data_IF_110292774168
#
_entry.id   IF_110292774168
#
_cell.length_a   1.000
_cell.length_b   1.000
_cell.length_c   1.000
_cell.angle_alpha   90.00
_cell.angle_beta   90.00
_cell.angle_gamma   90.00
#
_symmetry.space_group_name_H-M   'P 1'
#
loop_
_entity.id
_entity.type
_entity.pdbx_description
1 polymer ?
#
# COMPACT_ATOMS: atom_id res chain seq x y z
N UNK A 1 24.04 -15.03 -10.87
CA UNK A 1 23.60 -13.63 -11.23
C UNK A 1 24.54 -12.72 -9.98
N UNK A 2 25.24 -11.57 -10.64
CA UNK A 2 26.23 -11.33 -9.78
C UNK A 2 25.30 -9.51 -9.35
N UNK A 3 24.89 -9.61 -8.25
CA UNK A 3 24.13 -8.37 -8.12
C UNK A 3 25.20 -6.98 -8.17
N UNK A 4 25.95 -7.14 -7.31
CA UNK A 4 27.06 -6.00 -7.40
C UNK A 4 27.47 -5.51 -8.59
N UNK A 5 27.60 -6.30 -10.30
CA UNK A 5 27.78 -5.57 -11.14
C UNK A 5 26.80 -4.87 -11.75
N UNK A 6 25.41 -5.83 -11.36
CA UNK A 6 23.93 -5.26 -12.19
C UNK A 6 23.79 -3.67 -10.95
N UNK A 7 24.18 -3.88 -10.10
CA UNK A 7 23.90 -2.42 -9.99
C UNK A 7 25.21 -1.81 -10.34
N UNK A 8 26.03 -1.99 -10.63
CA UNK A 8 26.90 -0.77 -11.06
C UNK A 8 26.81 -0.28 -12.10
N UNK A 9 26.25 -1.07 -12.91
CA UNK A 9 25.97 -0.74 -14.73
C UNK A 9 24.58 -0.35 -14.22
N UNK A 10 23.32 -0.20 -13.09
CA UNK A 10 22.35 0.38 -13.11
C UNK A 10 22.28 1.53 -12.49
N UNK A 11 23.58 1.55 -11.65
CA UNK A 11 24.03 3.32 -11.05
C UNK A 11 24.42 4.27 -12.39
N UNK A 12 25.40 3.71 -13.29
CA UNK A 12 26.18 4.45 -14.11
C UNK A 12 24.78 4.77 -14.97
N UNK A 13 23.77 3.94 -15.51
CA UNK A 13 22.38 4.58 -16.28
C UNK A 13 22.11 5.56 -15.92
N UNK A 14 21.40 5.58 -14.12
CA UNK A 14 20.78 5.89 -13.72
C UNK A 14 21.43 6.74 -12.50
N UNK A 15 22.54 7.87 -12.56
CA UNK A 15 23.42 8.41 -11.41
C UNK A 15 22.30 9.21 -10.92
N UNK A 16 22.12 9.38 -9.27
CA UNK A 16 21.26 10.02 -8.24
C UNK A 16 19.98 9.62 -8.02
N UNK A 17 19.39 8.69 -8.88
CA UNK A 17 18.11 7.91 -8.17
C UNK A 17 18.54 6.76 -6.94
N UNK A 18 18.79 7.37 -6.11
CA UNK A 18 18.99 6.56 -4.99
C UNK A 18 17.95 5.95 -4.61
N UNK A 19 16.65 6.20 -4.35
CA UNK A 19 15.61 5.47 -3.88
C UNK A 19 14.87 4.55 -4.93
N UNK A 20 15.40 4.60 -6.42
CA UNK A 20 14.92 3.47 -7.42
C UNK A 20 16.13 2.53 -6.90
N UNK A 21 17.74 2.90 -7.05
CA UNK A 21 18.62 1.89 -6.78
C UNK A 21 18.69 1.26 -5.82
N UNK A 22 17.84 1.56 -4.43
CA UNK A 22 17.82 1.32 -3.44
C UNK A 22 16.86 -0.18 -3.48
N UNK A 23 15.80 0.19 -3.73
CA UNK A 23 14.77 -1.00 -4.30
C UNK A 23 15.23 -1.84 -4.97
N UNK A 24 15.67 -1.31 -6.39
CA UNK A 24 16.10 -2.96 -7.09
C UNK A 24 17.31 -3.47 -6.22
N UNK A 25 18.01 -3.12 -5.70
CA UNK A 25 19.05 -3.87 -4.82
C UNK A 25 18.37 -4.61 -3.80
N UNK A 26 17.48 -4.10 -3.03
CA UNK A 26 16.59 -5.14 -1.94
C UNK A 26 16.59 -6.29 -2.65
N UNK A 27 15.79 -5.74 -3.42
CA UNK A 27 14.78 -7.19 -4.77
C UNK A 27 15.49 -8.17 -5.30
N UNK A 28 16.60 -7.55 -6.04
CA UNK A 28 18.09 -8.59 -6.41
C UNK A 28 18.33 -9.31 -5.13
N UNK A 29 18.81 -9.07 -3.77
CA UNK A 29 19.22 -9.77 -2.64
C UNK A 29 18.07 -11.05 -2.08
N UNK A 30 16.96 -10.47 -2.37
CA UNK A 30 15.97 -11.34 -1.82
C UNK A 30 16.12 -12.31 -2.96
N UNK A 31 16.07 -12.28 -3.99
CA UNK A 31 15.62 -13.12 -5.16
C UNK A 31 16.51 -13.84 -5.66
N UNK A 32 18.26 -13.51 -5.19
CA UNK A 32 19.10 -14.33 -6.33
C UNK A 32 19.02 -15.61 -5.97
N UNK A 33 19.40 -16.08 -4.96
CA UNK A 33 19.51 -17.76 -4.64
C UNK A 33 18.01 -18.55 -5.58
N UNK A 34 17.22 -17.97 -5.99
CA UNK A 34 16.23 -18.56 -6.69
C UNK A 34 16.59 -18.36 -7.72
N UNK A 35 16.62 -17.05 -8.07
CA UNK A 35 17.14 -16.58 -9.75
C UNK A 35 17.77 -18.17 -10.23
N UNK A 36 18.83 -18.10 -9.58
CA UNK A 36 20.08 -19.06 -9.92
C UNK A 36 19.70 -20.45 -9.89
N UNK A 37 18.49 -20.71 -9.65
CA UNK A 37 18.01 -21.84 -10.03
C UNK A 37 17.08 -21.91 -10.88
N UNK A 38 16.83 -20.75 -12.20
CA UNK A 38 16.48 -20.63 -13.29
C UNK A 38 17.20 -20.35 -14.16
N UNK A 39 18.07 -20.87 -14.76
CA UNK A 39 19.20 -20.52 -15.72
C UNK A 39 18.39 -19.99 -17.27
N UNK A 40 17.06 -20.67 -17.27
CA UNK A 40 16.41 -19.40 -18.57
C UNK A 40 15.50 -18.53 -17.95
N UNK A 41 15.60 -17.67 -16.66
CA UNK A 41 15.78 -16.12 -16.51
C UNK A 41 17.35 -15.60 -17.30
N UNK A 42 18.07 -15.93 -16.83
CA UNK A 42 19.52 -15.21 -17.25
C UNK A 42 19.67 -15.63 -19.07
N UNK A 43 18.99 -16.25 -20.06
CA UNK A 43 18.94 -16.76 -21.01
C UNK A 43 18.43 -15.59 -21.46
N UNK A 44 17.09 -15.50 -21.04
CA UNK A 44 16.25 -14.11 -21.43
C UNK A 44 16.49 -13.07 -20.42
N UNK A 45 17.28 -13.02 -20.15
CA UNK A 45 18.03 -11.43 -19.30
C UNK A 45 16.35 -10.75 -18.65
N UNK A 46 16.09 -11.54 -17.96
CA UNK A 46 14.56 -11.13 -17.14
C UNK A 46 15.09 -10.49 -15.91
N UNK A 47 16.51 -10.09 -15.55
CA UNK A 47 16.24 -9.10 -14.32
C UNK A 47 16.97 -7.83 -15.00
N UNK A 48 17.84 -7.46 -16.19
CA UNK A 48 17.82 -6.35 -17.27
C UNK A 48 16.77 -5.73 -17.73
N UNK A 49 15.60 -6.49 -17.92
CA UNK A 49 14.23 -6.15 -18.48
C UNK A 49 13.61 -5.75 -17.19
N UNK A 50 13.23 -6.58 -16.41
CA UNK A 50 12.31 -6.34 -15.14
C UNK A 50 12.88 -4.78 -14.40
N UNK A 51 14.06 -4.82 -14.28
CA UNK A 51 14.80 -3.72 -13.23
C UNK A 51 14.22 -2.11 -14.04
N UNK A 52 13.93 -2.01 -15.47
CA UNK A 52 13.79 -1.34 -15.79
C UNK A 52 12.22 -1.09 -16.52
N UNK A 53 11.62 0.57 -16.55
CA UNK A 53 10.24 0.52 -16.79
C UNK A 53 9.81 0.84 -18.33
N UNK A 54 8.98 0.17 -18.43
CA UNK A 54 8.36 -0.10 -20.45
C UNK A 54 8.62 1.64 -20.70
N UNK A 55 7.74 2.03 -19.93
CA UNK A 55 8.26 3.48 -20.55
C UNK A 55 7.67 4.65 -19.35
N UNK A 56 8.05 5.99 -19.38
CA UNK A 56 7.79 6.59 -18.72
C UNK A 56 7.19 8.53 -19.12
N UNK A 57 6.14 8.73 -19.07
CA UNK A 57 5.32 9.91 -19.60
C UNK A 57 5.52 11.05 -18.63
N UNK A 58 6.20 11.76 -19.47
CA UNK A 58 6.78 13.19 -18.78
C UNK A 58 5.92 14.56 -19.30
N UNK A 59 5.55 15.19 -18.82
CA UNK A 59 4.66 16.11 -19.21
C UNK A 59 4.42 17.54 -18.16
N UNK A 60 4.12 18.75 -18.84
CA UNK A 60 4.02 19.75 -18.24
C UNK A 60 2.75 19.94 -18.13
N UNK A 61 2.28 20.49 -17.38
CA UNK A 61 0.57 20.89 -16.40
C UNK A 61 0.78 22.19 -15.97
N UNK A 62 0.07 23.06 -17.15
CA UNK A 62 0.03 24.42 -16.91
C UNK A 62 -1.27 24.98 -16.56
N UNK A 63 -1.90 25.81 -15.44
CA UNK A 63 -2.81 26.01 -14.97
C UNK A 63 -2.56 27.45 -14.06
N UNK A 64 -4.26 27.70 -13.61
CA UNK A 64 -4.53 28.98 -13.27
C UNK A 64 -4.78 28.97 -11.97
N UNK A 65 -4.06 29.54 -11.07
CA UNK A 65 -4.57 29.94 -9.22
C UNK A 65 -5.82 30.96 -9.49
N UNK A 66 -6.29 30.78 -7.92
CA UNK A 66 -7.30 32.05 -7.69
C UNK A 66 -7.04 33.15 -7.99
N UNK A 67 -5.87 33.56 -7.86
CA UNK A 67 -5.94 35.48 -8.40
C UNK A 67 -5.41 35.30 -9.61
N UNK A 68 -5.88 34.28 -10.67
CA UNK A 68 -5.36 34.63 -11.88
C UNK A 68 -4.54 34.18 -12.88
N UNK A 69 -2.81 33.98 -11.39
CA UNK A 69 -1.58 33.84 -12.17
C UNK A 69 -1.91 32.63 -12.52
N UNK A 70 -1.08 32.33 -13.41
CA UNK A 70 -0.62 31.06 -14.03
C UNK A 70 0.78 30.20 -13.50
N UNK A 71 0.16 29.21 -13.37
CA UNK A 71 1.47 27.98 -12.64
C UNK A 71 2.01 27.32 -13.74
N UNK A 72 2.91 26.69 -13.22
CA UNK A 72 3.25 25.90 -14.53
C UNK A 72 4.15 24.21 -13.10
N UNK A 73 3.19 22.88 -13.01
CA UNK A 73 4.42 21.96 -12.66
C UNK A 73 4.51 20.68 -14.03
N UNK A 74 4.94 20.01 -13.34
CA UNK A 74 5.95 19.10 -14.25
C UNK A 74 4.76 17.24 -13.72
N UNK A 75 4.42 16.98 -14.67
CA UNK A 75 3.47 15.17 -14.07
C UNK A 75 4.07 14.28 -14.70
N UNK A 76 4.05 13.17 -14.26
CA UNK A 76 4.77 12.11 -14.98
C UNK A 76 3.72 10.71 -14.81
N UNK A 77 4.10 9.60 -15.64
CA UNK A 77 3.45 8.56 -15.17
C UNK A 77 4.55 7.39 -15.94
N UNK A 78 4.53 6.51 -14.51
CA UNK A 78 5.63 5.49 -14.76
C UNK A 78 4.90 4.52 -15.34
N UNK A 79 4.86 3.99 -16.65
CA UNK A 79 4.05 2.56 -16.66
C UNK A 79 5.34 1.59 -16.29
N UNK A 80 5.23 0.44 -15.61
CA UNK A 80 6.62 0.00 -15.00
C UNK A 80 6.70 -1.48 -15.56
N UNK A 81 5.75 -2.07 -15.54
CA UNK A 81 5.48 -3.49 -16.18
C UNK A 81 3.99 -3.97 -16.43
N UNK A 82 3.91 -4.27 -17.59
CA UNK A 82 2.59 -4.84 -17.90
C UNK A 82 2.34 -6.65 -18.01
N UNK A 83 3.28 -7.31 -17.58
CA UNK A 83 3.64 -8.48 -17.86
C UNK A 83 2.59 -9.31 -17.13
N UNK A 84 1.77 -8.86 -16.16
CA UNK A 84 0.76 -9.43 -15.72
C UNK A 84 -0.64 -9.07 -15.74
N UNK A 85 -1.02 -7.64 -16.48
CA UNK A 85 -1.93 -7.26 -16.76
C UNK A 85 -2.03 -5.72 -16.28
N UNK A 86 -2.77 -4.98 -16.81
CA UNK A 86 -2.75 -3.51 -17.39
C UNK A 86 -2.00 -2.82 -16.53
N UNK A 87 -1.13 -1.53 -16.56
CA UNK A 87 -0.17 -0.99 -15.89
C UNK A 87 -1.38 -0.45 -14.91
N UNK A 88 -1.04 -0.75 -12.97
CA UNK A 88 -2.01 -0.53 -11.83
C UNK A 88 -1.05 0.45 -10.97
N UNK A 89 -1.02 1.63 -10.72
CA UNK A 89 -1.19 2.56 -9.44
C UNK A 89 -1.20 3.70 -8.97
N UNK A 90 -1.04 3.90 -8.10
CA UNK A 90 -1.69 5.55 -8.05
C UNK A 90 -1.06 6.79 -8.58
N UNK A 91 -1.55 7.72 -7.93
CA UNK A 91 -1.19 9.40 -8.83
C UNK A 91 -1.10 9.76 -7.85
N UNK A 92 0.23 10.52 -6.98
CA UNK A 92 0.93 11.29 -5.89
C UNK A 92 0.74 12.49 -6.21
N UNK A 93 -0.01 13.76 -5.42
CA UNK A 93 0.64 15.35 -5.83
C UNK A 93 1.10 15.11 -4.23
N UNK A 94 2.38 16.07 -4.61
CA UNK A 94 3.72 16.77 -3.29
C UNK A 94 4.89 16.99 -3.94
N UNK A 95 4.87 18.05 -3.24
CA UNK A 95 6.07 18.91 -3.76
C UNK A 95 7.37 18.30 -4.12
N UNK A 96 7.30 16.76 -3.01
CA UNK A 96 8.77 16.12 -3.50
C UNK A 96 8.82 15.68 -4.39
N UNK A 97 7.75 15.10 -5.31
CA UNK A 97 7.59 14.01 -6.63
C UNK A 97 8.81 14.57 -7.96
N UNK A 98 9.07 13.28 -7.77
CA UNK A 98 10.31 13.58 -9.08
C UNK A 98 10.21 11.47 -9.89
N UNK A 99 10.76 12.13 -10.35
CA UNK A 99 11.12 10.72 -11.28
C UNK A 99 11.43 9.39 -10.85
N UNK A 100 12.91 9.74 -9.99
CA UNK A 100 13.57 8.34 -9.41
C UNK A 100 12.42 8.18 -7.87
N UNK A 101 11.54 8.74 -7.02
CA UNK A 101 10.48 8.10 -6.38
C UNK A 101 9.71 7.73 -7.21
N UNK A 102 9.14 8.23 -8.23
CA UNK A 102 8.11 7.47 -9.59
C UNK A 102 8.42 5.97 -9.57
N UNK A 103 9.83 5.71 -10.26
CA UNK A 103 10.33 4.68 -10.62
C UNK A 103 10.34 3.84 -9.82
N UNK A 104 10.79 4.15 -8.66
CA UNK A 104 10.73 3.06 -7.41
C UNK A 104 9.70 1.96 -6.88
N UNK A 105 8.24 3.33 -6.66
CA UNK A 105 7.26 3.45 -6.50
C UNK A 105 6.63 2.38 -7.51
N UNK A 106 6.68 2.73 -8.83
CA UNK A 106 6.00 1.77 -9.66
C UNK A 106 7.18 0.29 -9.90
N UNK A 107 8.17 0.13 -9.29
CA UNK A 107 8.93 -0.89 -9.43
C UNK A 107 8.10 -1.59 -8.51
N UNK A 108 8.31 -1.35 -6.80
CA UNK A 108 7.11 -1.82 -6.17
C UNK A 108 6.38 -2.49 -5.89
N UNK A 109 5.37 -1.24 -6.84
CA UNK A 109 4.07 -1.84 -7.25
C UNK A 109 4.07 -2.93 -8.24
N UNK A 110 4.77 -3.16 -9.04
CA UNK A 110 4.80 -4.64 -9.99
C UNK A 110 4.81 -5.27 -9.17
N UNK A 111 5.32 -5.81 -8.18
CA UNK A 111 5.56 -7.09 -7.38
C UNK A 111 4.58 -7.54 -6.14
N UNK A 112 4.08 -5.96 -5.50
CA UNK A 112 3.31 -5.88 -4.53
C UNK A 112 2.02 -6.13 -5.63
N UNK A 113 1.48 -6.02 -6.67
CA UNK A 113 0.19 -6.27 -7.17
C UNK A 113 0.28 -8.06 -7.97
N UNK A 114 1.50 -8.24 -7.87
CA UNK A 114 1.64 -9.63 -8.73
C UNK A 114 1.66 -10.31 -7.79
N UNK A 115 1.44 -9.96 -5.79
CA UNK A 115 0.98 -10.79 -5.32
C UNK A 115 -0.72 -11.64 -4.88
N UNK A 116 -1.46 -10.20 -5.75
CA UNK A 116 -2.64 -10.09 -5.17
C UNK A 116 -3.80 -11.19 -6.16
N UNK A 117 -2.65 -12.22 -6.91
CA UNK A 117 -3.41 -12.86 -8.17
C UNK A 117 -4.04 -12.41 -9.52
N UNK A 118 -4.73 -11.23 -9.11
CA UNK A 118 -5.35 -10.64 -10.08
C UNK A 118 -4.45 -10.03 -11.01
N UNK A 119 -5.29 -9.93 -12.09
CA UNK A 119 -4.49 -9.38 -13.83
C UNK A 119 -4.16 -8.01 -13.40
N UNK A 120 -3.31 -7.18 -12.56
CA UNK A 120 -2.77 -6.37 -12.33
C UNK A 120 -1.07 -5.75 -12.73
N UNK A 121 -1.18 -5.23 -13.49
CA UNK A 121 0.36 -4.73 -13.58
C UNK A 121 1.01 -4.17 -12.68
N UNK A 122 2.65 -3.29 -13.10
CA UNK A 122 2.53 -1.70 -11.81
C UNK A 122 2.86 -0.42 -12.60
N UNK A 123 2.58 0.51 -11.85
CA UNK A 123 2.55 1.88 -12.73
C UNK A 123 2.66 2.75 -11.33
N UNK A 124 3.13 4.11 -11.22
CA UNK A 124 2.94 5.04 -10.71
C UNK A 124 3.07 6.49 -11.59
N UNK A 125 2.40 7.19 -10.87
CA UNK A 125 2.26 8.52 -11.49
C UNK A 125 2.32 9.72 -10.48
N UNK A 126 2.30 10.76 -11.03
CA UNK A 126 1.63 12.01 -9.96
C UNK A 126 2.50 13.29 -10.49
N UNK A 127 2.66 14.11 -9.76
CA UNK A 127 3.22 15.85 -9.69
C UNK A 127 3.77 16.18 -8.89
N UNK A 128 4.69 17.39 -9.18
CA UNK A 128 4.95 18.32 -8.22
C UNK A 128 4.59 19.41 -7.75
N UNK A 129 3.07 19.36 -7.78
CA UNK A 129 1.59 20.26 -7.57
C UNK A 129 1.89 19.88 -5.87
N UNK A 130 1.62 20.68 -5.26
CA UNK A 130 1.55 20.77 -3.84
C UNK A 130 0.14 21.24 -3.66
N UNK A 131 -0.81 20.07 -3.15
CA UNK A 131 -2.51 20.55 -2.91
C UNK A 131 -2.75 21.15 -1.60
N UNK A 132 -1.80 21.20 -0.63
CA UNK A 132 -1.34 21.83 0.88
C UNK A 132 -2.33 23.86 0.54
N UNK A 133 -3.28 23.91 1.67
CA UNK A 133 -3.67 25.41 1.26
C UNK A 133 -4.34 25.21 -0.02
N UNK A 134 -4.48 24.41 -0.90
CA UNK A 134 -5.02 24.79 -2.00
C UNK A 134 -7.24 25.31 -2.28
N UNK A 135 -7.30 25.75 -2.41
CA UNK A 135 -8.61 25.40 -2.77
C UNK A 135 -9.02 24.48 -3.31
N UNK A 136 -10.08 24.32 -3.09
CA UNK A 136 -11.02 23.22 -4.16
C UNK A 136 -11.22 23.35 -5.72
N UNK A 137 -11.20 24.48 -6.06
CA UNK A 137 -11.59 25.35 -7.33
C UNK A 137 -9.94 25.32 -7.93
N UNK A 138 -9.14 25.21 -7.29
CA UNK A 138 -7.47 25.56 -7.47
C UNK A 138 -7.12 23.99 -7.93
N UNK A 139 -7.30 22.53 -6.93
CA UNK A 139 -7.15 21.80 -7.35
C UNK A 139 -8.46 21.26 -8.10
N UNK A 140 -9.50 21.13 -8.30
CA UNK A 140 -10.11 20.52 -9.87
C UNK A 140 -9.62 21.10 -10.87
N UNK A 141 -8.80 22.60 -10.96
CA UNK A 141 -8.62 22.92 -12.14
C UNK A 141 -6.84 22.20 -12.41
N UNK A 142 -6.28 21.89 -11.42
CA UNK A 142 -5.25 21.34 -11.60
C UNK A 142 -5.78 19.83 -11.82
N UNK A 143 -6.35 18.95 -11.50
CA UNK A 143 -6.64 17.68 -11.90
C UNK A 143 -6.99 17.58 -13.13
N UNK A 144 -7.79 18.41 -13.94
CA UNK A 144 -8.15 18.49 -15.53
C UNK A 144 -7.17 18.66 -16.30
N UNK A 145 -5.96 19.78 -16.25
CA UNK A 145 -4.82 20.39 -16.60
C UNK A 145 -4.32 18.88 -16.87
N UNK A 146 -3.91 18.17 -15.60
CA UNK A 146 -2.93 16.96 -15.52
C UNK A 146 -3.88 15.98 -16.01
N UNK A 147 -4.87 15.60 -16.10
CA UNK A 147 -5.61 14.71 -17.07
C UNK A 147 -5.66 15.09 -18.60
N UNK A 148 -5.88 16.44 -18.88
CA UNK A 148 -5.61 16.98 -20.47
C UNK A 148 -4.33 16.56 -21.24
N UNK A 149 -3.32 15.99 -19.89
CA UNK A 149 -1.97 15.46 -20.83
C UNK A 149 -2.34 13.83 -20.67
N UNK A 150 -2.81 13.66 -19.23
CA UNK A 150 -2.67 12.24 -19.49
C UNK A 150 -3.29 10.79 -19.97
N UNK A 151 -4.77 11.67 -20.27
CA UNK A 151 -5.64 11.15 -20.76
C UNK A 151 -5.60 9.72 -21.85
N UNK A 152 -4.57 9.99 -22.66
CA UNK A 152 -4.33 9.09 -23.99
C UNK A 152 -3.41 8.36 -23.63
N UNK A 153 -2.76 8.00 -22.44
CA UNK A 153 -1.94 7.48 -22.11
C UNK A 153 -2.65 6.15 -20.74
N UNK A 154 -3.85 6.29 -20.60
CA UNK A 154 -4.58 5.75 -19.79
C UNK A 154 -5.69 4.91 -20.19
N UNK A 155 -5.92 3.96 -20.11
CA UNK A 155 -7.55 2.82 -20.30
C UNK A 155 -7.90 2.01 -19.49
N UNK A 156 -9.17 1.20 -19.09
CA UNK A 156 -9.53 0.31 -18.40
C UNK A 156 -8.27 -1.10 -18.70
N UNK A 157 -7.68 -1.23 -19.97
CA UNK A 157 -7.12 -2.20 -20.42
C UNK A 157 -5.65 -2.03 -20.94
N UNK A 158 -5.71 -0.54 -20.70
CA UNK A 158 -3.95 -0.61 -20.84
C UNK A 158 -3.37 0.03 -18.99
N UNK A 159 -3.55 0.77 -18.47
CA UNK A 159 -2.90 1.62 -17.50
C UNK A 159 -4.59 2.02 -16.49
N UNK A 160 -4.47 1.70 -15.42
CA UNK A 160 -5.72 2.50 -14.60
C UNK A 160 -4.84 2.94 -13.28
N UNK A 161 -4.95 3.79 -13.03
CA UNK A 161 -4.39 5.06 -11.87
C UNK A 161 -5.41 5.10 -11.14
N UNK A 162 -5.24 5.23 -9.69
CA UNK A 162 -5.59 5.51 -8.30
C UNK A 162 -4.95 6.73 -7.61
N UNK A 163 -6.01 6.89 -6.37
CA UNK A 163 -5.20 7.46 -5.84
C UNK A 163 -3.87 7.28 -4.97
N UNK A 164 -3.54 8.43 -4.24
CA UNK A 164 -2.31 8.09 -3.43
C UNK A 164 -2.03 9.65 -2.57
N UNK A 165 -1.04 9.77 -2.12
CA UNK A 165 -0.80 10.64 -1.45
C UNK A 165 -0.95 11.85 -2.19
N UNK A 166 -2.15 12.72 -1.69
CA UNK A 166 -2.54 13.88 -2.12
C UNK A 166 -3.69 13.79 -2.74
N UNK A 167 -4.17 12.76 -2.96
CA UNK A 167 -5.21 12.23 -4.07
C UNK A 167 -5.94 11.34 -3.91
N UNK A 168 -7.54 12.11 -3.39
CA UNK A 168 -8.41 11.03 -2.77
C UNK A 168 -8.88 11.18 -3.75
N UNK A 169 -10.49 10.94 -3.12
CA UNK A 169 -11.83 10.52 -3.88
C UNK A 169 -12.05 11.83 -4.49
N UNK A 170 -12.20 13.03 -4.40
CA UNK A 170 -12.20 14.20 -4.98
C UNK A 170 -11.23 14.26 -6.02
N UNK A 171 -10.21 14.10 -5.88
CA UNK A 171 -9.11 14.14 -7.24
C UNK A 171 -9.48 13.27 -8.00
N UNK A 172 -9.77 12.23 -8.01
CA UNK A 172 -10.09 11.02 -8.50
C UNK A 172 -11.44 11.31 -9.57
N UNK A 173 -12.27 12.07 -8.54
CA UNK A 173 -13.52 12.39 -9.35
C UNK A 173 -13.61 13.84 -10.54
N UNK A 174 -12.58 15.11 -9.90
CA UNK A 174 -12.05 15.76 -10.92
C UNK A 174 -11.20 15.11 -12.01
N UNK A 175 -10.75 14.32 -12.35
CA UNK A 175 -9.95 13.45 -12.90
C UNK A 175 -10.90 12.96 -14.50
N UNK A 176 -11.90 12.07 -13.44
CA UNK A 176 -12.53 11.46 -14.37
C UNK A 176 -13.66 12.21 -14.66
N UNK A 177 -14.01 13.18 -14.13
CA UNK A 177 -14.88 14.09 -15.24
C UNK A 177 -14.24 15.16 -16.60
N UNK A 178 -12.75 14.95 -16.17
CA UNK A 178 -11.89 15.53 -17.39
C UNK A 178 -11.85 14.72 -18.67
N UNK A 179 -11.71 12.96 -17.99
CA UNK A 179 -11.61 12.25 -18.84
C UNK A 179 -12.52 12.04 -19.40
N UNK A 180 -13.94 11.38 -19.08
CA UNK A 180 -15.18 11.39 -19.55
C UNK A 180 -15.11 12.64 -20.92
N UNK A 181 -14.70 13.58 -20.76
CA UNK A 181 -15.30 14.66 -21.86
C UNK A 181 -14.16 14.04 -23.07
N UNK A 182 -12.86 14.14 -22.64
CA UNK A 182 -11.87 14.07 -23.76
C UNK A 182 -11.95 12.72 -24.30
N UNK A 183 -11.83 11.64 -23.97
CA UNK A 183 -12.08 10.45 -24.18
C UNK A 183 -13.84 10.47 -25.28
N UNK A 184 -14.41 11.08 -24.91
CA UNK A 184 -15.98 11.27 -25.21
C UNK A 184 -16.49 9.82 -25.32
N UNK A 185 -16.29 9.31 -23.97
CA UNK A 185 -17.36 8.09 -23.05
C UNK A 185 -17.42 7.66 -21.86
N UNK A 186 -17.96 6.85 -21.78
CA UNK A 186 -18.25 6.71 -20.14
C UNK A 186 -17.71 5.10 -19.72
N UNK A 187 -16.16 5.39 -18.88
CA UNK A 187 -15.52 4.27 -18.88
C UNK A 187 -14.84 4.09 -17.65
N UNK A 188 -16.19 3.58 -17.06
CA UNK A 188 -16.17 3.80 -15.45
C UNK A 188 -14.61 2.66 -14.82
N UNK A 189 -13.99 1.61 -15.70
CA UNK A 189 -12.65 1.36 -15.68
C UNK A 189 -11.63 1.93 -15.01
N UNK A 190 -11.32 3.10 -16.23
CA UNK A 190 -10.18 3.86 -16.27
C UNK A 190 -9.59 4.35 -15.29
N UNK A 191 -10.31 4.22 -13.96
CA UNK A 191 -9.42 5.02 -12.19
C UNK A 191 -10.01 4.19 -11.49
N UNK A 192 -9.30 3.65 -10.30
CA UNK A 192 -9.98 3.09 -8.88
C UNK A 192 -10.53 4.04 -8.06
N UNK A 193 -10.66 3.81 -7.44
CA UNK A 193 -10.92 4.97 -6.14
C UNK A 193 -12.41 5.78 -5.77
N UNK A 194 -13.15 5.27 -6.84
CA UNK A 194 -14.52 6.47 -7.56
C UNK A 194 -15.27 6.74 -6.33
N UNK A 195 -16.32 7.32 -6.64
CA UNK A 195 -17.51 7.09 -5.98
C UNK A 195 -18.00 6.21 -6.00
N UNK A 196 -18.99 6.04 -5.45
CA UNK A 196 -20.20 4.63 -5.04
C UNK A 196 -21.24 4.96 -6.44
N UNK A 197 -21.97 6.28 -7.02
CA UNK A 197 -22.70 6.81 -7.34
C UNK A 197 -22.30 6.67 -9.28
N UNK A 198 -20.81 6.68 -9.29
CA UNK A 198 -20.13 6.06 -10.80
C UNK A 198 -19.53 5.13 -10.72
N UNK A 199 -19.38 4.13 -10.22
CA UNK A 199 -18.68 2.89 -10.52
C UNK A 199 -17.59 2.60 -9.76
N UNK A 200 -17.53 3.15 -8.45
CA UNK A 200 -17.18 2.77 -7.02
C UNK A 200 -17.12 1.22 -6.60
N UNK A 201 -16.04 1.03 -5.63
CA UNK A 201 -16.58 -0.39 -5.10
C UNK A 201 -16.69 -0.25 -3.31
N UNK A 202 -17.71 -0.80 -3.02
CA UNK A 202 -17.81 -0.57 -1.40
C UNK A 202 -16.61 -1.44 -0.65
N UNK A 203 -16.61 -1.18 0.45
CA UNK A 203 -15.35 -1.91 1.09
C UNK A 203 -13.99 -1.34 0.93
N UNK A 204 -13.36 -0.32 0.05
CA UNK A 204 -12.34 0.21 -0.29
C UNK A 204 -12.07 1.16 0.85
N UNK A 205 -12.82 1.91 1.36
CA UNK A 205 -12.01 2.62 2.59
C UNK A 205 -11.07 1.60 3.63
N UNK A 206 -11.85 0.86 4.13
CA UNK A 206 -11.42 -0.39 4.88
C UNK A 206 -10.81 -1.45 4.42
N UNK A 207 -10.79 -1.27 3.31
CA UNK A 207 -9.47 -2.36 2.65
C UNK A 207 -8.75 -3.10 3.00
N UNK A 208 -7.71 -1.92 3.00
CA UNK A 208 -5.99 -1.96 3.59
C UNK A 208 -6.28 -2.51 5.18
N UNK A 209 -6.91 -2.09 6.34
CA UNK A 209 -7.02 -2.91 7.78
C UNK A 209 -7.62 -3.84 7.44
N UNK A 210 -9.18 -4.46 6.50
CA UNK A 210 -10.02 -5.83 6.66
C UNK A 210 -8.56 -6.61 6.13
N UNK A 211 -7.68 -6.43 5.02
CA UNK A 211 -6.84 -7.63 4.51
C UNK A 211 -5.96 -7.70 4.99
N UNK A 212 -5.57 -6.45 6.01
CA UNK A 212 -4.26 -7.01 6.96
C UNK A 212 -4.86 -7.60 8.39
N UNK A 213 -5.73 -7.93 8.50
CA UNK A 213 -6.78 -8.72 10.08
C UNK A 213 -6.47 -9.92 9.19
N UNK A 214 -7.12 -10.13 7.66
CA UNK A 214 -7.52 -11.59 7.27
C UNK A 214 -5.62 -12.24 7.45
N UNK A 215 -4.98 -11.65 6.80
CA UNK A 215 -3.40 -11.68 6.51
C UNK A 215 -3.14 -12.29 8.22
N UNK A 216 -3.22 -11.59 8.72
CA UNK A 216 -2.72 -11.86 10.01
C UNK A 216 -3.27 -13.33 11.04
N UNK A 217 -4.76 -13.18 10.63
CA UNK A 217 -5.32 -14.80 11.16
C UNK A 217 -5.06 -15.64 10.72
N UNK A 218 -4.58 -15.69 9.40
CA UNK A 218 -3.98 -16.75 8.76
C UNK A 218 -2.28 -16.86 9.51
N UNK A 219 -1.69 -16.04 9.45
CA UNK A 219 -0.33 -16.09 10.46
C UNK A 219 -0.63 -17.09 11.11
N UNK A 220 -1.17 -16.09 12.06
CA UNK A 220 -2.10 -17.04 13.75
C UNK A 220 -2.70 -18.82 13.41
N UNK A 221 -3.15 -18.51 12.60
CA UNK A 221 -3.53 -20.07 11.89
C UNK A 221 -2.63 -21.13 11.96
N UNK A 222 -1.53 -21.09 11.00
CA UNK A 222 -0.58 -21.55 10.58
C UNK A 222 0.22 -21.66 11.72
N UNK A 223 0.46 -20.91 12.78
CA UNK A 223 1.10 -20.99 14.25
C UNK A 223 0.33 -21.98 15.37
N UNK A 224 -0.92 -22.37 14.79
CA UNK A 224 -1.35 -22.82 15.48
C UNK A 224 -2.86 -22.38 16.70
N UNK A 225 -2.81 -20.83 16.32
CA UNK A 225 -3.43 -19.92 17.08
C UNK A 225 -4.73 -19.40 16.35
N UNK A 226 -5.46 -18.40 17.75
CA UNK A 226 -6.43 -17.95 17.53
C UNK A 226 -6.01 -16.48 17.53
N UNK A 227 -7.18 -15.88 16.77
CA UNK A 227 -7.15 -14.44 16.44
C UNK A 227 -7.60 -13.82 17.50
N UNK A 228 -8.76 -14.72 18.35
CA UNK A 228 -9.79 -14.32 19.31
C UNK A 228 -9.18 -14.47 20.48
N UNK A 229 -9.48 -13.14 20.84
CA UNK A 229 -9.10 -12.51 22.52
C UNK A 229 -7.63 -12.23 22.56
N UNK A 230 -7.27 -12.16 20.83
CA UNK A 230 -5.12 -11.77 21.31
C UNK A 230 -5.77 -9.85 21.44
N UNK A 231 -4.94 -9.22 22.21
CA UNK A 231 -4.70 -8.01 22.71
C UNK A 231 -3.87 -7.10 21.00
N UNK A 232 -4.62 -6.70 20.42
CA UNK A 232 -3.80 -5.64 19.03
C UNK A 232 -3.91 -4.20 19.54
N UNK A 233 -2.68 -3.58 19.22
CA UNK A 233 -2.25 -2.59 19.44
C UNK A 233 -1.70 -1.40 17.80
N UNK A 234 -2.72 -0.73 17.83
CA UNK A 234 -2.41 -0.37 16.05
C UNK A 234 -2.14 1.25 16.34
N UNK A 235 -1.37 2.12 15.55
CA UNK A 235 -0.91 3.17 15.45
C UNK A 235 -1.87 4.36 14.70
N UNK A 236 -2.11 5.51 14.78
CA UNK A 236 -2.81 6.25 13.91
C UNK A 236 -4.67 5.95 14.15
N UNK A 237 -4.91 6.69 13.50
CA UNK A 237 -6.45 6.38 13.22
C UNK A 237 -6.90 6.97 12.33
N UNK A 238 -6.41 7.15 10.77
CA UNK A 238 -6.94 7.13 9.84
C UNK A 238 -7.70 5.87 9.29
N UNK A 239 -7.75 5.75 8.13
CA UNK A 239 -9.06 5.05 7.42
C UNK A 239 -7.99 3.93 7.96
N UNK A 240 -6.94 3.43 7.37
CA UNK A 240 -6.36 1.97 7.81
C UNK A 240 -6.42 1.48 9.17
N UNK A 241 -6.34 2.30 10.13
CA UNK A 241 -6.14 1.98 11.76
C UNK A 241 -7.96 1.78 12.03
N UNK A 242 -8.52 2.48 11.44
CA UNK A 242 -9.84 2.29 11.22
C UNK A 242 -11.07 1.22 10.98
N UNK A 243 -10.02 0.61 9.59
CA UNK A 243 -10.51 -0.76 9.30
C UNK A 243 -9.72 -1.99 10.04
N UNK A 244 -8.34 -1.51 10.48
CA UNK A 244 -8.15 -2.23 11.50
C UNK A 244 -8.58 -3.11 12.58
N UNK A 245 -8.96 -1.80 12.81
CA UNK A 245 -9.62 -1.88 14.60
C UNK A 245 -11.03 -2.36 14.45
N UNK A 246 -11.54 -2.49 13.61
CA UNK A 246 -13.50 -2.83 13.21
C UNK A 246 -13.34 -4.04 12.88
N UNK A 247 -12.14 -4.87 11.90
CA UNK A 247 -12.09 -5.82 11.31
C UNK A 247 -11.33 -6.91 12.96
N UNK A 248 -10.50 -6.43 13.52
CA UNK A 248 -10.12 -6.84 14.48
C UNK A 248 -11.03 -7.51 15.67
N UNK A 249 -11.80 -6.10 15.57
CA UNK A 249 -12.60 -6.79 17.15
C UNK A 249 -14.07 -7.73 16.29
N UNK A 250 -14.27 -7.85 15.02
CA UNK A 250 -15.18 -8.32 14.30
C UNK A 250 -15.24 -10.00 14.38
N UNK A 251 -13.53 -10.11 14.21
CA UNK A 251 -12.88 -11.29 14.62
C UNK A 251 -12.41 -12.01 15.88
N UNK A 252 -13.19 -11.16 16.97
CA UNK A 252 -12.93 -11.46 17.91
C UNK A 252 -11.88 -11.08 18.86
N UNK A 253 -10.86 -10.39 18.09
CA UNK A 253 -9.68 -9.77 18.84
C UNK A 253 -10.19 -8.70 20.00
N UNK A 254 -9.74 -7.71 20.99
CA UNK A 254 -9.41 -6.71 21.38
C UNK A 254 -8.31 -5.70 21.19
N UNK A 255 -9.03 -4.40 19.99
CA UNK A 255 -7.95 -3.37 20.01
C UNK A 255 -7.70 -2.28 21.86
N UNK A 256 -6.52 -2.66 22.28
CA UNK A 256 -6.60 -2.03 23.07
C UNK A 256 -5.23 -0.98 23.15
N UNK A 257 -5.12 -0.72 22.01
CA UNK A 257 -4.30 0.60 22.18
C UNK A 257 -4.10 1.25 20.81
N UNK A 258 -4.07 2.93 20.54
CA UNK A 258 -3.71 3.32 19.24
C UNK A 258 -3.04 4.47 19.71
N UNK A 259 -2.30 5.46 18.62
CA UNK A 259 -1.73 6.49 19.03
C UNK A 259 -1.86 7.52 17.75
N UNK A 260 -1.89 8.73 18.13
CA UNK A 260 -1.31 10.03 17.72
C UNK A 260 -0.12 10.39 17.24
N UNK A 261 -0.05 11.67 16.92
CA UNK A 261 1.43 12.50 16.93
C UNK A 261 1.70 13.08 18.38
N UNK A 262 0.41 12.94 18.98
CA UNK A 262 0.34 13.78 20.59
C UNK A 262 0.55 13.13 21.65
N UNK A 263 0.40 11.56 21.12
CA UNK A 263 0.47 10.23 22.36
C UNK A 263 -0.39 9.06 21.88
N UNK A 264 -0.27 8.39 22.84
CA UNK A 264 -1.15 7.11 22.73
C UNK A 264 -2.55 7.08 23.58
N UNK A 265 -3.05 6.14 23.25
CA UNK A 265 -4.08 5.85 24.64
C UNK A 265 -4.33 4.69 24.71
N UNK A 266 -4.37 4.32 25.91
CA UNK A 266 -4.88 2.73 26.21
C UNK A 266 -5.65 2.11 26.66
N UNK A 267 -6.26 1.31 26.14
CA UNK A 267 -8.43 1.11 26.67
C UNK A 267 -8.00 -0.36 26.73
N UNK A 268 -7.33 -0.66 28.05
CA UNK A 268 -7.57 -2.56 28.84
C UNK A 268 -8.13 -3.56 28.47
N UNK A 269 -9.74 -2.49 28.47
CA UNK A 269 -11.05 -3.45 27.80
C UNK A 269 -11.12 -4.01 26.32
N UNK A 270 -11.06 -3.48 25.81
CA UNK A 270 -10.57 -3.35 24.18
C UNK A 270 -11.69 -2.17 23.76
N UNK A 271 -11.25 -1.98 22.76
CA UNK A 271 -12.83 -0.78 21.75
C UNK A 271 -13.60 -1.33 21.73
N UNK A 272 -14.95 -0.30 22.31
CA UNK A 272 -16.47 -0.80 21.55
C UNK A 272 -16.58 -0.55 20.29
N UNK A 273 -17.46 -0.78 19.92
CA UNK A 273 -17.81 -0.48 18.58
C UNK A 273 -18.05 0.99 18.32
N UNK A 274 -18.47 1.94 19.18
CA UNK A 274 -18.98 3.11 19.45
C UNK A 274 -17.21 3.79 19.55
N UNK A 275 -16.22 3.25 20.25
CA UNK A 275 -15.21 3.71 20.27
C UNK A 275 -14.20 3.55 18.43
N UNK A 276 -14.99 2.48 17.89
CA UNK A 276 -14.59 2.32 16.74
C UNK A 276 -14.95 3.68 15.75
N UNK A 277 -15.96 3.27 15.52
CA UNK A 277 -17.08 4.71 15.15
C UNK A 277 -16.34 5.75 15.41
N UNK A 278 -16.15 6.65 16.54
CA UNK A 278 -15.29 7.86 17.06
C UNK A 278 -14.20 7.85 15.86
N UNK A 279 -13.44 6.98 15.73
CA UNK A 279 -12.35 7.43 14.56
C UNK A 279 -12.78 8.08 14.22
N UNK A 280 -13.55 8.39 13.26
CA UNK A 280 -13.85 8.43 12.06
C UNK A 280 -14.14 10.42 12.21
N UNK A 281 -15.25 10.29 13.36
CA UNK A 281 -14.95 11.66 13.62
C UNK A 281 -14.15 12.12 14.00
N UNK A 282 -12.90 11.70 14.89
CA UNK A 282 -11.73 12.27 15.24
C UNK A 282 -10.56 12.41 14.23
N UNK A 283 -11.12 11.74 12.67
CA UNK A 283 -9.79 11.87 11.66
C UNK A 283 -11.01 13.03 10.92
N UNK A 284 -12.20 13.07 11.02
CA UNK A 284 -13.02 14.36 10.17
C UNK A 284 -12.33 15.44 10.52
N UNK A 285 -12.23 15.69 12.41
CA UNK A 285 -11.57 16.97 12.94
C UNK A 285 -10.65 17.39 13.04
N UNK A 286 -9.97 17.06 11.36
CA UNK A 286 -8.73 17.47 11.34
C UNK A 286 -7.89 18.71 12.16
N UNK A 287 -8.06 17.76 13.59
CA UNK A 287 -6.84 18.52 14.51
C UNK A 287 -5.76 17.28 14.92
N UNK A 288 -5.56 16.49 14.01
CA UNK A 288 -4.62 15.37 14.20
C UNK A 288 -4.03 15.20 15.39
N UNK A 289 -4.86 15.00 16.69
CA UNK A 289 -4.18 14.92 17.77
C UNK A 289 -5.37 13.21 18.45
N UNK A 290 -4.96 12.96 19.19
CA UNK A 290 -5.64 11.42 19.79
C UNK A 290 -6.16 11.61 20.92
N UNK A 291 -5.51 12.57 21.93
CA UNK A 291 -6.13 12.66 23.13
C UNK A 291 -7.96 12.90 23.06
N UNK A 292 -8.56 13.77 22.21
CA UNK A 292 -10.14 13.86 22.41
C UNK A 292 -10.39 12.70 22.54
N UNK A 293 -10.27 11.33 22.29
CA UNK A 293 -10.14 10.21 22.62
C UNK A 293 -10.92 9.17 23.71
N UNK A 294 -9.53 9.86 24.11
CA UNK A 294 -9.69 9.62 25.90
C UNK A 294 -10.62 10.50 26.22
N UNK A 295 -10.20 11.78 26.11
CA UNK A 295 -11.54 12.80 27.18
C UNK A 295 -12.80 11.96 26.78
N UNK A 296 -13.22 11.48 25.57
CA UNK A 296 -14.24 11.03 25.63
C UNK A 296 -14.89 10.10 26.62
N UNK A 297 -14.07 9.06 26.09
CA UNK A 297 -13.60 7.71 26.55
C UNK A 297 -12.72 7.38 28.15
N UNK A 298 -13.10 8.82 29.08
CA UNK A 298 -12.32 8.86 29.77
C UNK A 298 -12.58 7.58 30.87
N UNK A 299 -13.33 7.02 31.34
CA UNK A 299 -13.40 6.08 32.11
C UNK A 299 -13.21 4.37 31.50
N UNK A 300 -12.63 4.33 30.36
CA UNK A 300 -12.27 3.00 29.64
C UNK A 300 -10.73 3.23 29.38
N UNK A 301 -10.08 4.51 29.21
CA UNK A 301 -9.51 4.47 28.65
C UNK A 301 -8.23 5.46 29.57
N UNK A 302 -6.53 5.69 28.84
CA UNK A 302 -5.68 6.37 29.49
C UNK A 302 -4.97 6.68 28.06
N UNK A 303 -4.98 8.49 28.64
CA UNK A 303 -3.60 8.71 27.36
C UNK A 303 -2.82 9.11 28.42
N UNK A 304 -1.37 9.10 27.56
CA UNK A 304 -0.26 9.25 27.79
C UNK A 304 0.47 10.05 26.68
N UNK A 305 0.67 11.04 26.86
CA UNK A 305 1.06 12.40 25.99
C UNK A 305 2.55 12.09 25.55
N UNK A 306 2.94 12.26 24.72
CA UNK A 306 4.54 12.29 23.89
C UNK A 306 4.71 10.47 23.50
N UNK A 307 3.98 9.48 23.82
CA UNK A 307 4.42 8.20 23.95
C UNK A 307 3.69 7.52 22.52
N UNK A 308 4.69 6.26 21.70
CA UNK A 308 4.26 5.95 20.69
C UNK A 308 3.48 4.71 21.53
N UNK A 309 2.24 3.99 20.27
CA UNK A 309 1.41 2.86 21.03
C UNK A 309 2.46 1.68 21.56
N UNK A 310 3.66 1.41 20.99
CA UNK A 310 4.54 0.33 21.59
C UNK A 310 4.87 0.07 22.77
N UNK A 311 4.53 1.18 23.47
CA UNK A 311 4.84 0.90 24.73
C UNK A 311 3.89 -0.10 26.12
N UNK A 312 2.76 -0.34 24.69
CA UNK A 312 1.13 -0.90 25.49
C UNK A 312 2.14 -2.31 25.45
N UNK A 313 2.03 -3.09 26.28
CA UNK A 313 1.61 -4.46 26.14
C UNK A 313 0.92 -5.28 25.46
N UNK A 314 1.38 -6.11 24.64
CA UNK A 314 0.64 -6.28 23.10
C UNK A 314 0.54 -7.94 22.77
N UNK A 315 -0.23 -8.46 22.05
CA UNK A 315 -0.05 -9.50 21.35
C UNK A 315 0.61 -9.45 20.24
N UNK A 316 -0.34 -8.57 19.27
CA UNK A 316 0.04 -8.06 17.88
C UNK A 316 0.18 -6.98 17.96
N UNK A 317 1.09 -6.19 17.18
CA UNK A 317 1.49 -4.83 16.70
C UNK A 317 1.01 -4.27 15.37
N UNK A 318 0.30 -3.74 15.10
CA UNK A 318 0.25 -3.16 13.59
C UNK A 318 0.66 -1.77 13.63
N UNK A 319 1.79 -1.15 12.49
CA UNK A 319 2.00 -0.14 12.37
C UNK A 319 0.76 0.34 11.25
N UNK A 320 -0.11 1.10 11.20
CA UNK A 320 -1.30 1.65 10.50
C UNK A 320 -1.01 3.52 10.38
N UNK A 321 -0.11 3.95 10.66
CA UNK A 321 -0.10 5.49 10.61
C UNK A 321 0.51 5.59 9.07
N UNK A 322 2.72 5.45 9.91
CA UNK A 322 3.08 6.01 8.46
C UNK A 322 4.42 4.92 8.34
N UNK A 323 5.66 5.73 7.62
CA UNK A 323 6.96 5.16 7.02
C UNK A 323 7.79 5.54 8.06
N UNK A 324 8.17 4.01 8.17
CA UNK A 324 9.55 3.61 9.70
C UNK A 324 8.69 4.39 11.06
N UNK A 325 7.76 4.28 10.68
CA UNK A 325 7.13 4.49 12.46
C UNK A 325 7.44 3.88 13.84
N UNK A 326 7.89 2.54 13.18
CA UNK A 326 8.42 1.62 14.69
C UNK A 326 9.50 1.18 14.04
N UNK A 327 10.67 1.70 15.41
CA UNK A 327 12.05 1.36 14.92
C UNK A 327 12.76 0.41 15.71
N UNK A 328 14.06 0.60 15.78
CA UNK A 328 14.58 -0.79 16.24
C UNK A 328 14.58 -0.53 18.28
N UNK A 329 14.86 0.57 18.45
CA UNK A 329 14.15 0.33 19.73
C UNK A 329 12.81 0.16 20.55
N UNK A 330 11.75 0.48 19.78
CA UNK A 330 10.21 0.28 19.66
C UNK A 330 10.10 -1.22 19.56
N UNK A 331 11.32 -1.59 18.43
CA UNK A 331 10.84 -3.74 18.29
C UNK A 331 11.33 -4.26 19.76
N UNK A 332 12.66 -3.23 20.36
CA UNK A 332 13.47 -4.11 21.83
C UNK A 332 12.01 -3.98 22.55
N UNK A 333 11.20 -2.98 22.61
CA UNK A 333 10.40 -2.75 23.81
C UNK A 333 9.00 -3.55 23.60
N UNK A 334 8.38 -4.03 22.17
CA UNK A 334 7.30 -4.93 21.64
C UNK A 334 8.24 -6.26 22.00
N UNK A 335 9.28 -6.98 22.45
CA UNK A 335 10.13 -7.94 22.03
C UNK A 335 9.77 -8.34 23.65
N UNK A 336 10.53 -7.12 24.59
CA UNK A 336 10.41 -7.16 26.09
C UNK A 336 9.34 -7.57 26.52
N UNK A 337 8.18 -6.97 26.15
CA UNK A 337 7.27 -6.98 26.49
C UNK A 337 6.25 -8.35 26.23
N UNK A 338 6.71 -9.07 25.07
CA UNK A 338 6.12 -10.24 24.93
C UNK A 338 4.90 -10.46 23.50
N UNK A 339 4.99 -9.38 22.67
CA UNK A 339 4.44 -9.43 21.42
C UNK A 339 4.87 -10.73 21.01
N UNK A 340 3.68 -11.28 20.06
CA UNK A 340 3.76 -12.43 19.81
C UNK A 340 3.75 -12.37 18.21
N UNK A 341 3.32 -11.30 17.53
CA UNK A 341 3.39 -11.19 15.98
C UNK A 341 3.35 -9.52 15.82
N UNK A 342 4.38 -9.09 15.07
CA UNK A 342 3.77 -8.08 14.08
C UNK A 342 3.81 -8.26 12.80
N UNK A 343 3.16 -7.05 11.90
CA UNK A 343 2.36 -6.99 10.93
C UNK A 343 2.64 -5.85 10.22
N UNK A 344 2.91 -4.94 9.39
CA UNK A 344 2.87 -3.90 8.60
C UNK A 344 1.80 -3.46 8.07
N UNK A 345 1.10 -2.57 8.38
CA UNK A 345 -0.87 -2.49 7.90
C UNK A 345 0.29 -0.81 7.00
N UNK A 346 1.06 -0.44 7.11
CA UNK A 346 1.47 0.91 6.80
C UNK A 346 2.69 0.29 5.37
N UNK A 347 2.62 1.22 4.59
CA UNK A 347 4.04 1.11 3.55
C UNK A 347 5.42 1.30 4.79
N UNK A 348 6.16 0.00 4.61
CA UNK A 348 7.35 0.29 5.58
C UNK A 348 7.13 0.74 6.40
N UNK A 349 6.60 0.40 7.60
CA UNK A 349 6.01 0.75 8.96
C UNK A 349 7.51 0.85 9.81
N UNK A 350 7.96 -0.36 9.48
CA UNK A 350 9.30 -0.61 10.57
C UNK A 350 10.20 -0.15 9.90
N UNK A 351 11.77 0.28 10.51
CA UNK A 351 12.63 0.31 10.10
C UNK A 351 13.28 -1.00 9.68
N UNK A 352 14.49 -0.76 8.83
CA UNK A 352 15.05 -2.33 8.75
C UNK A 352 15.66 -3.01 9.93
N UNK A 353 16.25 -1.89 11.27
CA UNK A 353 16.99 -2.27 12.19
C UNK A 353 15.47 -2.99 12.99
N UNK A 354 14.46 -2.40 12.78
CA UNK A 354 13.34 -2.89 13.53
C UNK A 354 13.01 -4.49 13.16
N UNK A 355 12.86 -5.00 11.50
CA UNK A 355 12.73 -5.72 11.21
C UNK A 355 13.64 -6.59 11.39
N UNK A 356 14.68 -6.66 11.30
CA UNK A 356 15.94 -7.85 11.82
C UNK A 356 15.85 -7.45 13.49
N UNK A 357 15.52 -7.25 14.46
CA UNK A 357 15.15 -7.26 15.20
C UNK A 357 14.02 -8.22 15.96
N UNK A 358 13.31 -8.50 15.26
CA UNK A 358 11.81 -9.28 14.80
C UNK A 358 12.72 -10.88 14.30
N UNK A 359 13.43 -10.77 13.20
CA UNK A 359 13.61 -11.65 12.58
C UNK A 359 14.50 -12.70 13.34
N UNK A 360 15.79 -11.77 13.84
CA UNK A 360 17.03 -12.60 15.36
C UNK A 360 16.16 -12.70 16.26
N UNK A 361 15.05 -12.35 16.70
CA UNK A 361 14.47 -13.18 17.56
C UNK A 361 13.26 -14.47 17.46
N UNK A 362 13.31 -14.27 15.95
CA UNK A 362 12.38 -15.28 15.62
C UNK A 362 10.74 -15.47 15.05
N UNK A 363 10.46 -13.79 15.56
CA UNK A 363 9.24 -13.42 16.27
C UNK A 363 8.48 -13.23 14.88
N UNK A 364 7.35 -14.03 14.53
CA UNK A 364 6.09 -13.84 13.55
C UNK A 364 5.91 -12.15 13.08
N UNK A 365 6.89 -11.64 11.83
CA UNK A 365 6.53 -10.08 11.17
C UNK A 365 6.43 -10.97 9.62
N UNK A 366 5.65 -9.65 9.28
CA UNK A 366 5.38 -9.39 7.86
C UNK A 366 5.55 -8.02 7.60
N UNK A 367 5.84 -8.05 6.12
CA UNK A 367 6.06 -6.91 5.69
C UNK A 367 4.68 -6.35 4.81
N UNK A 368 4.55 -4.77 4.82
CA UNK A 368 3.08 -4.34 4.04
C UNK A 368 3.37 -4.61 2.60
N UNK A 369 3.84 -5.04 2.06
CA UNK A 369 3.42 -5.27 0.73
C UNK A 369 2.78 -6.45 0.63
N UNK A 370 2.92 -7.15 1.49
CA UNK A 370 2.05 -8.19 1.33
C UNK A 370 0.59 -8.23 2.39
N UNK A 371 1.09 -7.60 3.88
CA UNK A 371 -0.21 -7.65 4.71
C UNK A 371 -1.28 -6.29 4.27
N UNK A 372 -0.67 -5.15 3.76
CA UNK A 372 -1.88 -4.07 2.82
C UNK A 372 -2.00 -4.43 1.88
N UNK A 373 -2.21 -5.26 0.78
CA UNK A 373 -2.59 -5.48 -0.42
C UNK A 373 -3.83 -5.72 -0.16
N UNK A 374 -4.65 -5.56 0.64
CA UNK A 374 -6.38 -5.68 0.37
C UNK A 374 -6.65 -4.41 0.32
N UNK A 375 -5.65 -3.09 0.32
CA UNK A 375 -6.14 -2.21 -0.56
C UNK A 375 -6.03 -2.09 -1.89
N UNK A 376 -5.06 -2.48 -3.02
CA UNK A 376 -4.86 -2.77 -3.59
C UNK A 376 -5.66 -3.72 -4.37
N UNK A 377 -6.00 -5.25 -3.68
CA UNK A 377 -7.17 -5.80 -3.95
C UNK A 377 -8.24 -5.91 -4.32
N UNK A 378 -9.09 -4.96 -3.29
CA UNK A 378 -10.24 -3.90 -3.65
C UNK A 378 -10.42 -3.07 -4.46
N UNK A 379 -9.13 -2.57 -5.14
CA UNK A 379 -8.78 -1.58 -6.46
C UNK A 379 -9.56 -2.71 -7.62
N UNK A 380 -8.96 -3.78 -7.46
CA UNK A 380 -8.60 -4.52 -8.66
C UNK A 380 -10.24 -5.24 -8.92
N UNK A 381 -10.61 -5.34 -7.31
CA UNK A 381 -12.33 -6.06 -7.45
C UNK A 381 -12.94 -4.93 -8.24
N UNK A 382 -12.66 -3.78 -7.97
CA UNK A 382 -13.42 -2.49 -8.68
C UNK A 382 -13.44 -2.26 -10.13
N UNK A 383 -12.28 -2.54 -10.51
CA UNK A 383 -11.78 -2.92 -12.22
C UNK A 383 -12.46 -4.24 -12.26
N UNK A 384 -12.88 -5.30 -11.73
CA UNK A 384 -13.57 -6.64 -12.17
C UNK A 384 -15.11 -5.95 -11.95
N UNK A 385 -15.63 -4.96 -10.92
CA UNK A 385 -17.18 -4.82 -11.38
C UNK A 385 -17.31 -3.79 -12.22
N UNK A 386 -16.51 -2.80 -12.70
CA UNK A 386 -16.56 -2.41 -13.77
C UNK A 386 -16.70 -2.82 -15.15
N UNK A 387 -16.02 -3.49 -15.28
CA UNK A 387 -15.82 -4.46 -16.30
C UNK A 387 -17.21 -5.41 -16.89
N UNK A 388 -17.48 -5.60 -15.58
CA UNK A 388 -18.92 -6.69 -15.73
C UNK A 388 -20.04 -5.78 -15.56
N UNK A 389 -19.72 -4.49 -15.50
CA UNK A 389 -21.17 -3.35 -15.46
C UNK A 389 -21.96 -3.39 -14.30
N UNK A 390 -21.90 -4.07 -13.07
CA UNK A 390 -22.16 -4.86 -11.86
C UNK A 390 -21.50 -3.98 -11.02
N UNK A 391 -22.35 -3.86 -9.48
CA UNK A 391 -21.90 -3.56 -8.55
C UNK A 391 -21.89 -4.84 -7.38
N UNK A 392 -21.39 -5.10 -6.53
CA UNK A 392 -21.74 -6.36 -6.04
C UNK A 392 -22.12 -5.60 -4.20
N UNK A 393 -22.41 -6.13 -3.51
CA UNK A 393 -22.85 -5.48 -2.21
C UNK A 393 -21.00 -5.93 -1.21
N UNK A 394 -21.34 -5.34 0.01
CA UNK A 394 -20.21 -5.08 0.92
C UNK A 394 -20.05 -6.83 1.11
N UNK A 395 -21.03 -7.72 1.15
CA UNK A 395 -20.65 -8.85 1.60
C UNK A 395 -19.72 -9.74 0.75
N UNK A 396 -20.11 -9.50 -0.36
CA UNK A 396 -19.69 -10.31 -1.95
C UNK A 396 -18.01 -9.58 -2.35
N UNK A 397 -17.69 -8.17 -1.67
CA UNK A 397 -16.72 -7.57 -1.92
C UNK A 397 -15.65 -7.99 -0.68
N UNK A 398 -16.08 -8.01 0.43
CA UNK A 398 -15.56 -8.88 1.62
C UNK A 398 -15.20 -9.78 1.41
N UNK A 399 -15.73 -10.74 0.84
CA UNK A 399 -15.50 -12.16 0.26
C UNK A 399 -14.77 -12.88 -0.48
N UNK A 400 -14.23 -11.58 -1.32
CA UNK A 400 -13.29 -11.84 -2.36
C UNK A 400 -11.66 -11.40 -1.80
N UNK A 401 -12.00 -10.41 -0.86
CA UNK A 401 -10.66 -9.66 -0.66
C UNK A 401 -10.24 -10.74 0.80
N UNK A 402 -11.43 -11.54 1.50
CA UNK A 402 -10.86 -12.53 2.18
C UNK A 402 -9.87 -13.37 1.36
N UNK A 403 -10.40 -13.85 0.34
CA UNK A 403 -9.81 -14.98 -0.56
C UNK A 403 -8.58 -15.11 -0.51
N UNK A 404 -8.57 -13.26 -1.88
CA UNK A 404 -7.42 -12.73 -1.87
C UNK A 404 -6.09 -12.85 -1.08
N UNK A 405 -6.30 -11.92 0.75
CA UNK A 405 -5.57 -12.22 1.28
C UNK A 405 -4.82 -13.61 1.64
N UNK A 406 -5.94 -14.69 1.75
CA UNK A 406 -5.26 -16.16 1.37
C UNK A 406 -4.40 -16.24 0.92
N UNK A 407 -4.26 -16.14 -0.26
CA UNK A 407 -3.67 -16.43 -1.58
C UNK A 407 -2.36 -16.00 -1.42
N UNK A 408 -2.69 -14.71 -1.14
CA UNK A 408 -1.24 -13.77 -1.16
C UNK A 408 -0.77 -14.49 0.04
N UNK A 409 -1.21 -14.88 1.15
CA UNK A 409 -0.44 -15.58 3.01
C UNK A 409 0.12 -16.90 2.26
N UNK A 410 -0.06 -18.17 1.16
CA UNK A 410 -0.05 -19.09 0.85
C UNK A 410 1.38 -19.06 0.06
N UNK A 411 1.11 -17.44 -1.38
CA UNK A 411 2.48 -17.40 -1.72
C UNK A 411 3.27 -17.12 -1.33
N UNK A 412 3.64 -16.08 0.08
CA UNK A 412 4.19 -15.70 0.92
C UNK A 412 5.23 -17.23 1.74
N UNK A 413 4.12 -18.37 1.89
CA UNK A 413 4.60 -19.50 2.81
C UNK A 413 5.54 -20.42 1.70
N UNK A 414 5.00 -20.30 0.58
CA UNK A 414 5.69 -21.33 -0.71
C UNK A 414 6.61 -21.15 -0.71
N UNK A 415 7.30 -19.60 -0.40
CA UNK A 415 8.82 -19.25 -0.45
C UNK A 415 9.40 -18.43 0.74
N UNK A 416 8.96 -18.48 1.52
CA UNK A 416 9.47 -18.05 3.14
C UNK A 416 9.64 -18.90 4.07
N UNK A 417 9.25 -20.57 3.97
CA UNK A 417 9.64 -21.20 4.45
C UNK A 417 11.07 -21.57 4.93
N UNK A 418 11.06 -21.52 6.39
CA UNK A 418 12.94 -21.75 6.47
C UNK A 418 12.74 -22.77 7.97
N UNK A 419 14.07 -22.93 8.01
CA UNK A 419 13.90 -24.12 9.07
C UNK A 419 13.39 -23.31 10.57
N UNK A 420 12.45 -23.63 11.06
CA UNK A 420 12.30 -22.93 12.51
C UNK A 420 11.63 -21.82 12.24
N UNK A 421 11.00 -21.38 11.04
CA UNK A 421 10.74 -19.87 10.86
C UNK A 421 10.15 -19.68 9.27
N UNK A 422 9.28 -18.85 9.66
CA UNK A 422 8.47 -18.18 8.58
C UNK A 422 9.50 -16.68 7.98
N UNK A 423 10.22 -16.32 6.62
CA UNK A 423 10.46 -15.23 6.45
C UNK A 423 9.49 -14.89 5.56
N UNK A 424 8.14 -14.17 6.26
CA UNK A 424 7.50 -13.45 4.96
C UNK A 424 7.78 -12.27 4.01
N UNK A 425 8.61 -11.26 4.76
CA UNK A 425 9.50 -10.42 3.43
C UNK A 425 10.06 -11.06 2.78
N UNK A 426 11.18 -12.44 2.40
CA UNK A 426 11.93 -13.35 1.52
C UNK A 426 10.32 -14.04 0.78
N UNK A 427 9.56 -14.06 1.47
CA UNK A 427 8.70 -14.74 0.97
C UNK A 427 7.34 -14.06 -0.42
N UNK A 428 7.66 -12.92 0.53
CA UNK A 428 6.81 -11.90 -0.71
C UNK A 428 7.71 -11.23 -1.88
N UNK A 429 8.89 -11.03 -1.39
CA UNK A 429 9.45 -10.36 -2.60
C UNK A 429 10.02 -11.55 -3.86
N UNK A 430 9.78 -13.28 -3.13
CA UNK A 430 10.48 -13.82 -4.29
C UNK A 430 8.86 -14.35 -5.28
N UNK A 431 7.41 -14.30 -4.02
CA UNK A 431 6.41 -14.93 -5.24
C UNK A 431 6.20 -13.85 -6.15
N UNK A 432 5.96 -12.42 -5.52
CA UNK A 432 5.58 -11.31 -6.52
C UNK A 432 6.76 -11.29 -7.88
N UNK A 433 8.38 -11.47 -7.78
CA UNK A 433 9.16 -11.71 -8.34
C UNK A 433 9.28 -12.62 -9.65
N UNK A 434 8.42 -14.19 -9.40
CA UNK A 434 8.56 -15.35 -9.97
C UNK A 434 7.26 -15.47 -10.82
N UNK A 435 6.65 -14.77 -10.04
CA UNK A 435 4.94 -14.48 -11.23
C UNK A 435 5.56 -13.80 -12.11
N UNK A 436 5.80 -12.58 -12.08
CA UNK A 436 6.49 -11.47 -13.05
C UNK A 436 7.02 -11.89 -14.16
N UNK A 437 8.13 -12.72 -13.89
CA UNK A 437 9.27 -13.09 -14.04
C UNK A 437 8.76 -14.53 -15.41
N UNK A 438 8.22 -15.09 -14.63
CA UNK A 438 7.49 -16.57 -15.41
C UNK A 438 6.82 -15.81 -16.96
N UNK A 439 5.41 -14.89 -16.63
CA UNK A 439 4.69 -14.28 -17.70
C UNK A 439 5.76 -13.11 -18.56
N UNK A 440 6.64 -12.73 -18.09
CA UNK A 440 7.96 -12.14 -19.02
C UNK A 440 8.04 -13.54 -19.59
N UNK A 441 8.60 -14.28 -19.41
CA UNK A 441 9.51 -15.18 -20.00
C UNK A 441 8.68 -16.37 -20.78
N UNK A 442 7.18 -16.46 -20.68
CA UNK A 442 6.37 -16.85 -21.52
C UNK A 442 6.13 -16.24 -22.56
N UNK A 443 5.70 -14.70 -22.56
CA UNK A 443 5.23 -13.94 -23.50
C UNK A 443 6.44 -13.53 -24.59
N UNK A 444 7.71 -13.85 -24.10
CA UNK A 444 8.93 -13.33 -24.95
C UNK A 444 9.61 -12.56 -24.78
N UNK A 445 10.40 -12.09 -26.04
CA UNK A 445 11.11 -10.54 -26.23
C UNK A 445 10.06 -9.73 -26.99
N UNK A 446 9.69 -8.94 -26.40
CA UNK A 446 8.62 -7.72 -27.69
C UNK A 446 9.23 -6.63 -27.35
#
# INVERSE_FOLDING_TARGET
MDVQKIMASLEAKHPGEKEYLQAVHEVLESVHDVYNQHPEFAKAKIIERIVEPDRIHTFRVDWVDDKGEVQSNLGYRVQFNAAIGPYKGGIRFHKAVNPSMLKFLGFEQTFKNALTTLPMGGAKGGSDFDPTGKSDAEIMRFCQAFMLELWKYIGPDTDVPAGDVGVGGREIGYMYGMYKKLAHEYNTGVLTGKGINWGGSLIRPEATGYGALYFVDHMLKKLGRDIKGQRVVVSGFGNVAWGASEKATQLGAKVIGLSGPDGCVEVPGGMTQEMIDYLLELRASNRNIVAPFAEKFAKESKFTAGKKAWVIPCDIALPCAFQNELDGDDAKTLIANGVKLVAEVSNMGCTPEAIKAFQDAKLPFAPGKAVNAGGVATSGLEMTQNAAHLSWTSEEVDAKXXXXMESIHNACLKYGQEEGYINYVKGANIAGFMKVAHAMLDQGVI
#
